data_IF_281246336180
#
_entry.id   IF_281246336180
#
_cell.length_a   1.000
_cell.length_b   1.000
_cell.length_c   1.000
_cell.angle_alpha   90.00
_cell.angle_beta   90.00
_cell.angle_gamma   90.00
#
_symmetry.space_group_name_H-M   'P 1'
#
loop_
_entity.id
_entity.type
_entity.pdbx_description
1 polymer ?
#
# COMPACT_ATOMS: atom_id res chain seq x y z
N UNK A 1 26.70 42.75 -13.32
CA UNK A 1 26.42 41.78 -11.80
C UNK A 1 24.79 41.58 -11.97
N UNK A 2 24.99 39.82 -12.25
CA UNK A 2 23.39 39.44 -12.12
C UNK A 2 23.58 38.70 -11.07
N UNK A 3 23.15 38.76 -9.88
CA UNK A 3 22.67 38.06 -9.05
C UNK A 3 22.07 36.50 -9.07
N UNK A 4 22.59 35.82 -9.57
CA UNK A 4 21.48 34.92 -9.47
C UNK A 4 20.81 34.52 -8.45
N UNK A 5 19.98 34.92 -8.14
CA UNK A 5 19.01 33.75 -7.03
C UNK A 5 18.86 32.66 -7.23
N UNK A 6 19.77 32.07 -6.51
CA UNK A 6 19.44 30.56 -6.42
C UNK A 6 18.07 30.33 -5.12
N UNK A 7 17.05 29.95 -5.78
CA UNK A 7 15.75 29.56 -5.27
C UNK A 7 16.48 28.64 -3.66
N UNK A 8 16.03 28.56 -2.49
CA UNK A 8 16.62 27.40 -1.84
C UNK A 8 15.64 26.00 -2.26
N UNK A 9 16.26 25.15 -2.63
CA UNK A 9 15.84 23.98 -2.68
C UNK A 9 15.20 23.01 -1.94
N UNK A 10 14.06 22.91 -1.57
CA UNK A 10 13.37 21.94 -0.60
C UNK A 10 14.02 21.59 0.24
N UNK A 11 13.40 20.77 1.18
CA UNK A 11 14.43 19.59 2.16
C UNK A 11 13.79 18.12 1.20
N UNK A 12 14.70 17.22 0.85
CA UNK A 12 14.52 16.31 0.20
C UNK A 12 13.55 15.26 0.91
N UNK A 13 12.68 14.74 -0.22
CA UNK A 13 11.28 13.81 -0.20
C UNK A 13 11.59 12.91 0.06
N UNK A 14 11.29 11.80 0.96
CA UNK A 14 10.59 10.43 1.31
C UNK A 14 9.35 10.30 1.03
N UNK A 15 8.66 9.90 -0.10
CA UNK A 15 7.15 9.44 -0.55
C UNK A 15 7.20 7.99 -0.05
N UNK A 16 6.42 7.99 0.80
CA UNK A 16 5.94 6.26 1.08
C UNK A 16 4.57 6.02 0.86
N UNK A 17 4.03 5.32 -0.10
CA UNK A 17 2.95 4.78 -1.17
C UNK A 17 2.71 3.92 -0.35
N UNK A 18 1.07 3.56 -0.15
CA UNK A 18 0.35 2.26 -0.18
C UNK A 18 -0.67 1.57 -1.17
N UNK A 19 -0.13 0.94 -1.89
CA UNK A 19 -1.84 0.72 -2.90
C UNK A 19 -2.16 -0.80 -3.02
N UNK A 20 -3.44 -1.04 -3.68
CA UNK A 20 -3.26 -2.67 -4.38
C UNK A 20 -2.45 -2.45 -5.43
N UNK A 21 -2.14 -4.06 -5.66
CA UNK A 21 -1.62 -4.53 -6.76
C UNK A 21 -2.38 -3.94 -8.25
N UNK A 22 -3.57 -4.00 -8.77
CA UNK A 22 -3.90 -3.75 -9.20
C UNK A 22 -3.94 -1.72 -9.51
N UNK A 23 -3.39 -0.60 -8.59
CA UNK A 23 -3.39 0.46 -8.69
C UNK A 23 -1.81 0.90 -8.59
N UNK A 24 -0.81 0.05 -9.23
CA UNK A 24 0.45 1.02 -9.31
C UNK A 24 0.87 1.91 -9.23
N UNK A 25 1.78 2.37 -8.49
CA UNK A 25 2.37 4.17 -8.98
C UNK A 25 3.50 4.00 -9.83
N UNK A 26 3.67 4.45 -10.80
CA UNK A 26 4.27 4.76 -12.03
C UNK A 26 5.86 5.00 -11.27
N UNK A 27 6.92 4.79 -12.21
CA UNK A 27 8.52 4.52 -11.64
C UNK A 27 8.87 4.87 -9.88
N UNK A 28 8.32 3.82 -9.10
CA UNK A 28 8.83 3.72 -7.44
C UNK A 28 10.41 3.37 -7.92
N UNK A 29 11.06 4.26 -6.60
CA UNK A 29 12.54 3.42 -6.48
C UNK A 29 13.19 2.41 -5.98
N UNK A 30 12.17 1.99 -4.85
CA UNK A 30 11.74 0.90 -3.97
C UNK A 30 10.85 0.92 -4.39
N UNK A 31 10.46 -1.20 -4.08
CA UNK A 31 9.08 -1.93 -4.14
C UNK A 31 8.52 -3.33 -3.37
N UNK A 32 7.54 -3.04 -2.80
CA UNK A 32 7.73 -3.92 -1.49
C UNK A 32 5.89 -4.99 -2.07
N UNK A 33 6.43 -6.20 -1.96
CA UNK A 33 5.24 -7.20 -1.97
C UNK A 33 5.13 -7.70 -0.81
N UNK A 34 3.61 -7.24 -0.13
CA UNK A 34 3.24 -7.55 1.02
C UNK A 34 2.38 -8.69 0.81
N UNK A 35 2.22 -9.61 -0.09
CA UNK A 35 0.90 -10.32 -0.21
C UNK A 35 1.88 -11.97 0.28
N UNK A 36 2.86 -12.35 0.75
CA UNK A 36 3.61 -13.21 1.28
C UNK A 36 3.72 -13.18 2.99
N UNK A 37 3.31 -11.98 3.56
CA UNK A 37 3.21 -11.65 4.74
C UNK A 37 2.52 -12.18 5.72
N UNK A 38 2.48 -12.06 6.49
CA UNK A 38 0.98 -12.70 7.26
C UNK A 38 -0.44 -12.36 7.46
N UNK A 39 -1.00 -12.59 7.38
CA UNK A 39 -2.51 -12.22 6.49
C UNK A 39 -3.38 -12.00 8.23
N UNK A 40 -4.06 -10.39 8.37
CA UNK A 40 -4.72 -10.17 9.37
C UNK A 40 -6.20 -11.30 9.29
N UNK A 41 -6.74 -11.45 10.32
CA UNK A 41 -7.44 -12.54 10.30
C UNK A 41 -9.00 -12.06 10.10
N UNK A 42 -10.11 -12.34 9.31
CA UNK A 42 -10.84 -12.34 8.43
C UNK A 42 -11.85 -10.82 9.12
N UNK A 43 -12.29 -10.90 10.11
CA UNK A 43 -12.68 -10.72 11.20
C UNK A 43 -12.32 -9.03 11.37
N UNK A 44 -11.31 -8.92 11.78
CA UNK A 44 -10.11 -7.67 11.91
C UNK A 44 -10.03 -6.91 10.23
N UNK A 45 -10.09 -7.61 9.23
CA UNK A 45 -10.07 -7.36 7.92
C UNK A 45 -11.01 -6.62 7.48
N UNK A 46 -12.25 -6.86 7.72
CA UNK A 46 -13.53 -6.53 7.06
C UNK A 46 -14.03 -5.58 8.10
N UNK A 47 -13.67 -5.27 9.11
CA UNK A 47 -13.78 -4.23 9.75
C UNK A 47 -13.16 -3.17 9.83
N UNK A 48 -11.54 -3.08 9.70
CA UNK A 48 -10.63 -2.12 9.79
C UNK A 48 -9.70 -2.32 8.85
N UNK A 49 -8.97 -1.41 9.02
CA UNK A 49 -7.67 -0.86 7.85
C UNK A 49 -6.63 -0.94 8.37
N UNK A 50 -5.28 -0.78 7.48
CA UNK A 50 -4.13 -0.39 7.66
C UNK A 50 -3.93 0.35 8.55
N UNK A 51 -4.35 1.61 9.27
CA UNK A 51 -4.16 2.76 10.03
C UNK A 51 -4.47 2.51 11.25
N UNK A 52 -5.85 1.27 11.64
CA UNK A 52 -6.51 0.85 12.61
C UNK A 52 -4.90 0.47 14.12
N UNK A 53 -5.43 1.03 14.83
CA UNK A 53 -4.48 0.07 15.64
C UNK A 53 -4.52 -1.31 15.97
N UNK A 54 -5.55 -1.72 15.89
CA UNK A 54 -5.73 -3.25 15.88
C UNK A 54 -4.89 -4.36 14.54
N UNK A 55 -5.20 -3.68 13.88
CA UNK A 55 -4.65 -4.19 12.20
C UNK A 55 -2.84 -4.15 12.45
N UNK A 56 -2.42 -2.88 13.11
CA UNK A 56 -1.27 -2.47 13.50
C UNK A 56 -0.82 -3.69 14.50
N UNK A 57 -1.58 -3.67 15.77
CA UNK A 57 -1.33 -4.65 16.87
C UNK A 57 -0.93 -5.76 16.30
N UNK A 58 -1.73 -6.30 15.39
CA UNK A 58 -1.54 -7.48 14.73
C UNK A 58 -0.20 -7.57 13.88
N UNK A 59 0.07 -7.10 13.01
CA UNK A 59 0.95 -7.10 12.29
C UNK A 59 2.26 -6.79 12.84
N UNK A 60 2.68 -5.74 13.87
CA UNK A 60 3.56 -6.07 14.51
C UNK A 60 4.05 -7.41 15.45
N UNK A 61 2.79 -8.16 15.36
CA UNK A 61 2.75 -9.12 16.25
C UNK A 61 3.64 -10.51 15.53
N UNK A 62 3.43 -10.24 13.96
CA UNK A 62 4.59 -11.20 13.48
C UNK A 62 5.62 -10.91 12.67
N UNK A 63 6.65 -11.63 12.61
CA UNK A 63 7.97 -11.79 12.79
C UNK A 63 8.59 -11.21 11.12
N UNK A 64 7.61 -12.19 10.23
CA UNK A 64 7.63 -12.13 8.49
C UNK A 64 7.45 -10.29 8.62
N UNK A 65 6.56 -9.45 8.73
CA UNK A 65 6.22 -8.26 8.59
C UNK A 65 7.48 -7.52 9.60
N UNK A 66 7.25 -7.67 10.53
CA UNK A 66 9.10 -6.53 11.30
C UNK A 66 9.92 -6.58 10.63
N UNK A 67 10.69 -8.28 10.18
CA UNK A 67 11.55 -8.60 9.37
C UNK A 67 11.81 -7.77 8.00
N UNK A 68 10.77 -7.53 7.59
CA UNK A 68 10.80 -7.28 6.34
C UNK A 68 10.93 -5.68 6.06
N UNK A 69 9.74 -5.15 7.74
CA UNK A 69 10.05 -3.51 7.89
C UNK A 69 11.42 -2.80 8.32
N UNK A 70 12.23 -3.83 9.08
CA UNK A 70 13.53 -3.28 9.33
C UNK A 70 14.64 -3.66 8.08
N UNK A 71 14.38 -4.24 7.23
CA UNK A 71 14.81 -4.33 5.91
C UNK A 71 15.10 -3.06 4.85
N UNK A 72 13.47 -3.34 4.92
CA UNK A 72 13.01 -1.60 3.68
C UNK A 72 13.63 -0.62 4.74
N UNK A 73 13.89 -0.05 5.97
CA UNK A 73 13.77 0.25 6.30
C UNK A 73 15.77 0.73 6.29
N UNK A 74 16.13 -0.18 6.46
CA UNK A 74 17.86 -0.15 6.08
C UNK A 74 18.00 0.10 4.53
N UNK A 75 17.08 -0.44 3.70
CA UNK A 75 17.34 0.11 2.13
C UNK A 75 17.31 1.30 1.77
N UNK A 76 15.66 1.75 2.32
CA UNK A 76 15.34 3.18 2.69
C UNK A 76 17.08 4.34 2.93
N UNK A 77 17.48 3.92 3.78
CA UNK A 77 18.07 4.85 4.71
C UNK A 77 19.87 4.70 3.66
N UNK A 78 20.27 3.73 3.28
CA UNK A 78 21.32 3.72 2.43
C UNK A 78 20.55 4.54 0.98
N UNK A 79 20.15 4.51 0.42
CA UNK A 79 19.31 5.75 -0.75
C UNK A 79 19.07 6.70 -0.73
N UNK A 80 18.74 7.29 0.46
CA UNK A 80 18.90 8.62 1.05
C UNK A 80 20.54 8.87 1.87
N UNK A 81 21.56 8.45 2.16
CA UNK A 81 22.56 8.54 1.86
C UNK A 81 22.99 8.52 0.58
N UNK A 82 23.23 7.82 -0.23
CA UNK A 82 23.51 7.98 -1.69
C UNK A 82 22.88 9.45 -2.59
N UNK A 83 21.59 9.63 -2.11
CA UNK A 83 20.82 11.00 -2.96
C UNK A 83 21.41 12.62 -2.23
N UNK A 84 21.66 12.76 -0.87
CA UNK A 84 22.59 13.41 -0.25
C UNK A 84 24.07 13.41 -1.07
N UNK A 85 24.27 12.41 -0.92
CA UNK A 85 26.06 12.49 -1.19
C UNK A 85 26.05 12.80 -3.04
N UNK A 86 24.88 12.56 -3.62
CA UNK A 86 24.90 12.93 -4.97
C UNK A 86 24.53 14.65 -5.62
N UNK A 87 23.69 15.17 -4.32
CA UNK A 87 22.97 16.60 -4.56
C UNK A 87 24.42 17.34 -4.13
N UNK A 88 25.73 16.62 -3.15
CA UNK A 88 26.86 17.57 -2.51
C UNK A 88 27.72 17.32 -3.59
N UNK A 89 27.93 16.49 -4.46
CA UNK A 89 28.55 16.37 -5.31
C UNK A 89 28.70 17.45 -6.71
N UNK A 90 27.12 17.51 -6.93
CA UNK A 90 26.50 18.46 -7.86
C UNK A 90 27.17 19.75 -7.71
N UNK A 91 26.58 20.08 -6.76
CA UNK A 91 27.19 22.09 -6.46
C UNK A 91 28.73 22.45 -5.95
N UNK A 92 29.81 21.30 -5.61
CA UNK A 92 31.10 21.42 -5.51
C UNK A 92 31.46 21.74 -7.09
N UNK A 93 30.52 21.22 -8.46
CA UNK A 93 31.13 20.92 -9.52
C UNK A 93 30.89 22.18 -10.38
N UNK A 94 30.71 22.97 -10.04
CA UNK A 94 30.11 24.69 -11.18
C UNK A 94 31.69 25.03 -11.85
N UNK A 95 31.89 24.37 -12.76
CA UNK A 95 32.94 24.41 -14.09
C UNK A 95 31.92 25.02 -15.09
N UNK A 96 32.39 25.91 -15.43
CA UNK A 96 31.62 26.10 -16.87
C UNK A 96 31.81 25.45 -17.88
N UNK A 97 30.02 24.88 -18.82
CA UNK A 97 30.08 24.77 -19.60
C UNK A 97 30.05 23.20 -20.15
N UNK A 98 28.64 22.84 -19.98
CA UNK A 98 28.35 21.56 -21.12
C UNK A 98 27.05 21.25 -20.96
N UNK A 99 26.22 21.10 -21.93
CA UNK A 99 24.86 20.70 -22.71
C UNK A 99 23.63 20.30 -21.85
N UNK A 100 22.67 21.35 -21.81
CA UNK A 100 21.59 20.39 -21.73
C UNK A 100 20.84 18.59 -22.21
N UNK A 101 21.41 18.02 -21.59
CA UNK A 101 20.45 16.84 -21.31
C UNK A 101 20.49 16.48 -20.13
N UNK A 102 19.16 16.72 -19.35
CA UNK A 102 18.37 16.26 -18.20
C UNK A 102 19.31 15.04 -17.51
N UNK A 103 19.91 14.82 -16.64
CA UNK A 103 20.80 13.84 -15.86
C UNK A 103 20.04 12.84 -14.70
N UNK A 104 18.83 12.71 -15.62
CA UNK A 104 18.31 11.96 -14.86
C UNK A 104 18.84 10.72 -13.98
N UNK A 105 19.43 11.00 -13.02
CA UNK A 105 20.11 9.77 -11.99
C UNK A 105 19.05 8.54 -12.35
N UNK A 106 19.76 7.39 -13.33
CA UNK A 106 18.92 6.40 -12.71
C UNK A 106 19.69 5.63 -12.06
N UNK A 107 19.01 5.43 -10.63
CA UNK A 107 19.85 4.70 -9.72
C UNK A 107 19.91 3.24 -10.07
N UNK A 108 21.11 2.58 -10.07
CA UNK A 108 21.37 1.70 -10.95
C UNK A 108 20.69 0.29 -9.75
N UNK A 109 19.37 0.09 -10.05
CA UNK A 109 18.98 -1.32 -9.40
C UNK A 109 19.65 -2.32 -9.10
N UNK A 110 20.13 -2.25 -7.34
CA UNK A 110 19.95 -3.75 -6.87
C UNK A 110 19.52 -4.73 -8.00
N UNK A 111 19.77 -5.54 -8.65
CA UNK A 111 18.56 -6.64 -8.57
C UNK A 111 18.19 -7.10 -7.37
N UNK A 112 16.69 -7.21 -7.22
CA UNK A 112 16.06 -7.94 -5.69
C UNK A 112 16.17 -9.31 -6.59
N UNK A 113 17.07 -9.82 -6.25
CA UNK A 113 16.96 -11.60 -5.78
C UNK A 113 15.96 -12.46 -4.73
N UNK A 114 14.26 -12.41 -6.00
CA UNK A 114 13.42 -12.94 -4.98
C UNK A 114 14.73 -14.33 -4.69
N UNK A 115 14.64 -14.55 -3.44
CA UNK A 115 15.46 -15.49 -2.62
C UNK A 115 13.87 -16.50 -2.05
N UNK A 116 13.66 -17.24 -3.08
CA UNK A 116 12.62 -18.82 -2.78
C UNK A 116 13.37 -19.31 -1.62
N UNK A 117 12.91 -19.70 -0.76
CA UNK A 117 13.33 -20.44 0.54
C UNK A 117 12.75 -21.86 -0.11
N UNK A 118 13.58 -22.64 -0.54
CA UNK A 118 13.27 -23.84 -0.61
C UNK A 118 14.12 -25.09 -0.03
N UNK A 119 13.30 -25.40 1.05
CA UNK A 119 14.07 -27.25 1.48
C UNK A 119 15.30 -27.06 2.85
N UNK A 120 14.83 -27.54 3.55
CA UNK A 120 15.22 -29.13 3.72
C UNK A 120 14.92 -29.93 5.08
N UNK A 121 14.95 -31.31 4.89
CA UNK A 121 13.76 -32.50 5.39
C UNK A 121 13.79 -32.42 6.40
N UNK A 122 12.85 -33.32 6.99
CA UNK A 122 13.22 -34.90 8.02
C UNK A 122 11.85 -34.95 8.97
N UNK A 123 11.30 -36.10 8.57
CA UNK A 123 10.55 -37.13 9.75
C UNK A 123 8.92 -36.50 9.81
N UNK A 124 8.06 -37.64 10.05
CA UNK A 124 7.77 -38.96 9.97
C UNK A 124 6.24 -39.54 9.45
N UNK A 125 6.18 -40.48 9.49
CA UNK A 125 4.76 -40.87 9.16
C UNK A 125 3.63 -40.80 9.44
N UNK A 126 2.37 -40.40 9.23
CA UNK A 126 1.17 -41.09 9.90
C UNK A 126 0.34 -41.53 8.66
N UNK A 127 -0.11 -42.27 8.14
CA UNK A 127 -1.27 -42.64 6.78
C UNK A 127 -2.67 -42.50 7.44
N UNK A 128 -3.57 -41.63 7.35
CA UNK A 128 -4.66 -41.59 7.56
C UNK A 128 -5.51 -41.48 6.15
N UNK A 129 -6.34 -42.38 6.15
CA UNK A 129 -6.96 -42.54 4.80
C UNK A 129 -8.12 -42.28 5.00
N UNK A 130 -8.87 -40.73 4.37
CA UNK A 130 -10.05 -39.85 4.78
C UNK A 130 -10.23 -39.03 3.66
N UNK A 131 -11.62 -40.10 3.15
CA UNK A 131 -12.44 -39.68 2.10
C UNK A 131 -13.68 -38.36 2.51
N UNK A 132 -13.41 -36.89 1.66
CA UNK A 132 -14.70 -36.44 1.83
C UNK A 132 -14.24 -35.17 1.01
N UNK A 133 -15.47 -35.39 0.08
CA UNK A 133 -15.69 -34.41 -1.01
C UNK A 133 -16.23 -33.28 -0.71
N UNK A 134 -15.72 -32.33 -1.35
CA UNK A 134 -16.43 -30.89 -1.07
C UNK A 134 -16.06 -29.90 -1.92
N UNK A 135 -16.57 -29.50 -3.00
CA UNK A 135 -17.02 -28.44 -3.58
C UNK A 135 -16.30 -27.44 -4.30
N UNK A 136 -16.04 -27.26 -5.44
CA UNK A 136 -15.97 -26.29 -6.34
C UNK A 136 -16.30 -25.22 -6.51
N UNK A 137 -16.17 -23.73 -5.92
CA UNK A 137 -16.74 -22.57 -6.24
C UNK A 137 -15.90 -21.53 -6.60
N UNK A 138 -15.10 -21.76 -7.58
CA UNK A 138 -14.41 -20.29 -8.50
C UNK A 138 -15.71 -19.20 -8.52
N UNK A 139 -15.41 -18.65 -7.71
CA UNK A 139 -16.33 -17.21 -8.05
C UNK A 139 -15.54 -16.09 -9.01
N UNK A 140 -15.66 -16.06 -10.33
CA UNK A 140 -14.77 -14.89 -11.09
C UNK A 140 -15.71 -13.61 -10.71
N UNK A 141 -15.16 -12.85 -9.61
CA UNK A 141 -15.56 -11.74 -9.85
C UNK A 141 -15.42 -10.54 -10.78
N UNK A 142 -16.31 -10.23 -12.19
CA UNK A 142 -16.09 -9.23 -13.03
C UNK A 142 -15.49 -7.76 -12.42
N UNK A 143 -14.26 -7.94 -13.01
CA UNK A 143 -13.11 -6.64 -12.18
C UNK A 143 -13.49 -5.45 -13.55
N UNK A 144 -15.22 -4.89 -13.39
CA UNK A 144 -15.00 -3.78 -13.76
C UNK A 144 -14.11 -2.49 -14.11
N UNK A 145 -13.33 -2.14 -15.23
CA UNK A 145 -12.33 -1.68 -15.58
C UNK A 145 -12.09 -0.58 -15.18
N UNK A 146 -12.84 0.13 -14.12
CA UNK A 146 -12.68 1.58 -14.39
C UNK A 146 -10.74 2.26 -14.37
N UNK A 147 -10.69 2.77 -15.64
CA UNK A 147 -9.86 3.26 -16.07
C UNK A 147 -9.57 4.39 -15.07
N UNK A 148 -9.05 4.40 -14.24
CA UNK A 148 -8.73 5.70 -13.41
C UNK A 148 -7.74 6.21 -14.30
N UNK A 149 -7.85 7.71 -14.41
CA UNK A 149 -6.99 8.54 -14.91
C UNK A 149 -5.67 8.71 -14.37
N UNK A 150 -4.46 8.45 -14.53
CA UNK A 150 -3.31 8.64 -13.65
C UNK A 150 -3.20 9.70 -13.27
N UNK A 151 -4.10 10.61 -12.46
CA UNK A 151 -3.56 11.63 -11.50
C UNK A 151 -2.86 11.22 -10.83
N UNK A 152 -1.30 10.65 -11.31
CA UNK A 152 0.18 11.49 -10.60
C UNK A 152 0.05 12.71 -11.33
N UNK A 153 -0.69 13.06 -10.08
CA UNK A 153 0.00 14.53 -10.11
C UNK A 153 0.86 14.87 -9.96
N UNK A 154 2.53 14.93 -10.56
CA UNK A 154 3.42 15.43 -10.06
C UNK A 154 3.55 16.77 -9.45
N UNK A 155 3.00 16.63 -8.07
CA UNK A 155 3.25 17.96 -7.51
C UNK A 155 4.50 18.51 -7.78
N UNK A 156 4.51 19.67 -8.25
CA UNK A 156 5.61 20.64 -8.58
C UNK A 156 6.34 20.76 -7.04
N UNK A 157 6.94 20.17 -6.83
CA UNK A 157 7.39 19.99 -5.59
C UNK A 157 9.28 20.38 -6.16
N UNK A 158 9.51 21.30 -6.83
CA UNK A 158 10.68 21.58 -7.77
C UNK A 158 11.95 20.61 -7.99
N UNK A 159 13.17 21.16 -8.12
CA UNK A 159 13.89 20.15 -8.54
C UNK A 159 15.10 19.49 -7.08
N UNK A 160 14.03 19.09 -5.98
CA UNK A 160 14.38 18.45 -4.63
C UNK A 160 14.98 17.55 -5.00
N UNK A 161 15.65 16.71 -4.55
CA UNK A 161 15.75 14.84 -4.35
C UNK A 161 14.24 14.20 -3.98
N UNK A 162 14.26 13.09 -5.03
CA UNK A 162 12.94 12.57 -4.25
C UNK A 162 13.25 11.01 -4.28
N UNK A 163 12.65 10.62 -2.44
CA UNK A 163 12.69 9.04 -3.23
C UNK A 163 11.31 8.23 -2.83
N UNK A 164 11.17 7.54 -3.83
CA UNK A 164 9.91 7.09 -3.98
C UNK A 164 9.46 5.34 -3.43
N UNK A 165 8.80 5.12 -2.29
CA UNK A 165 9.10 4.09 -2.22
C UNK A 165 7.35 3.26 -2.29
N UNK A 166 7.26 2.15 -3.31
CA UNK A 166 6.38 1.71 -3.33
C UNK A 166 5.52 0.56 -2.39
N UNK A 167 4.33 0.24 -1.65
CA UNK A 167 3.94 -1.00 -0.89
C UNK A 167 2.74 -1.13 -1.50
N UNK A 168 2.54 -2.55 -1.70
CA UNK A 168 1.34 -3.45 -1.91
C UNK A 168 0.98 -4.42 -1.84
N UNK A 169 -0.14 -4.72 -1.63
CA UNK A 169 -1.19 -5.93 -1.19
C UNK A 169 -2.11 -6.28 -1.95
N UNK A 170 -3.08 -6.90 -1.82
CA UNK A 170 -4.05 -7.78 -3.06
C UNK A 170 -4.89 -5.92 -3.03
N UNK A 171 -5.29 -5.50 -1.73
CA UNK A 171 -6.28 -4.76 -1.75
C UNK A 171 -5.98 -3.52 -1.44
N UNK A 172 -4.74 -2.79 -0.97
CA UNK A 172 -4.32 -1.66 -0.81
C UNK A 172 -4.46 -1.07 0.75
N UNK A 173 -5.64 -2.20 1.74
CA UNK A 173 -6.15 -1.95 2.90
C UNK A 173 -5.44 -1.80 3.45
N UNK A 174 -4.74 -3.08 3.78
CA UNK A 174 -4.27 -3.67 5.04
C UNK A 174 -2.97 -3.85 5.64
N UNK A 175 -2.03 -4.86 4.87
CA UNK A 175 -0.77 -4.70 5.06
C UNK A 175 -0.55 -3.70 4.34
N UNK A 176 -0.37 -3.31 3.23
CA UNK A 176 0.50 -2.29 2.61
C UNK A 176 -0.04 -0.94 3.55
N UNK A 177 -0.97 -0.87 4.06
CA UNK A 177 -1.45 0.37 4.50
C UNK A 177 -0.51 0.57 6.16
N UNK A 178 -0.27 -0.95 6.44
CA UNK A 178 -0.01 -0.39 7.56
C UNK A 178 1.70 -1.26 7.93
N UNK A 179 1.98 -1.66 7.14
CA UNK A 179 3.74 -0.99 6.77
C UNK A 179 3.88 0.39 6.61
N UNK A 180 3.46 0.83 5.66
CA UNK A 180 3.70 2.24 5.30
C UNK A 180 3.81 2.97 6.86
N UNK A 181 2.80 2.79 7.45
CA UNK A 181 2.09 3.53 8.94
C UNK A 181 3.68 3.03 10.25
N UNK A 182 3.96 2.30 9.51
CA UNK A 182 4.80 1.58 10.93
C UNK A 182 6.14 2.64 9.98
N UNK A 183 6.99 2.03 8.92
CA UNK A 183 7.61 2.92 8.69
C UNK A 183 7.57 4.59 8.60
N UNK A 184 6.32 5.03 8.51
CA UNK A 184 5.95 6.47 9.16
C UNK A 184 6.71 6.56 10.66
N UNK A 185 6.35 5.71 11.34
CA UNK A 185 6.65 6.28 12.39
C UNK A 185 8.38 5.74 13.05
N UNK A 186 9.02 5.47 12.32
CA UNK A 186 10.40 4.81 12.17
C UNK A 186 11.61 6.63 12.48
N UNK A 187 12.17 6.45 13.21
CA UNK A 187 13.30 8.00 13.22
C UNK A 187 14.05 8.07 12.28
N UNK A 188 13.16 8.91 11.08
CA UNK A 188 13.66 9.44 10.11
C UNK A 188 15.12 10.72 9.69
N UNK A 189 16.04 10.57 9.50
CA UNK A 189 16.83 12.19 9.30
C UNK A 189 15.84 13.31 9.36
N UNK A 190 16.24 14.06 10.17
CA UNK A 190 15.46 15.76 10.41
C UNK A 190 15.49 16.79 8.97
N UNK A 191 16.52 16.32 7.81
CA UNK A 191 16.85 16.75 6.49
C UNK A 191 15.74 16.37 5.98
N UNK A 192 15.05 15.56 5.46
CA UNK A 192 14.30 14.72 4.84
C UNK A 192 12.89 15.23 5.65
N UNK A 193 11.59 15.36 4.36
CA UNK A 193 10.41 15.47 4.33
C UNK A 193 9.89 14.05 4.12
N UNK A 194 8.85 13.29 5.25
CA UNK A 194 8.66 11.98 4.81
C UNK A 194 6.79 12.22 4.62
N UNK A 195 6.30 11.64 3.43
CA UNK A 195 5.08 12.15 3.21
C UNK A 195 4.31 10.76 2.66
N UNK A 196 2.88 10.42 3.37
CA UNK A 196 2.47 9.18 3.60
C UNK A 196 1.25 9.40 2.24
N UNK A 197 1.20 8.48 1.56
CA UNK A 197 -0.13 8.51 0.73
C UNK A 197 -0.85 7.28 0.45
N UNK A 198 -1.87 6.92 0.95
CA UNK A 198 -2.46 5.95 0.22
C UNK A 198 -4.01 5.75 -0.21
N UNK A 199 -3.22 5.23 -1.31
CA UNK A 199 -3.90 5.34 -3.13
C UNK A 199 -5.60 4.51 -2.39
N UNK A 200 -5.91 3.66 -1.78
CA UNK A 200 -6.63 2.90 -1.59
C UNK A 200 -7.68 2.34 -0.28
N UNK A 201 -7.28 3.98 0.25
CA UNK A 201 -8.21 4.41 1.48
C UNK A 201 -9.41 4.88 1.29
N UNK A 202 -8.98 6.40 0.16
CA UNK A 202 -10.12 7.17 0.35
C UNK A 202 -11.30 6.62 -0.21
N UNK A 203 -11.22 5.74 -1.57
CA UNK A 203 -12.84 4.84 -1.67
C UNK A 203 -13.31 4.27 -0.68
N UNK A 204 -13.56 5.00 0.72
CA UNK A 204 -14.95 4.58 1.47
C UNK A 204 -15.85 4.54 0.61
N UNK A 205 -17.03 3.48 0.52
CA UNK A 205 -18.12 3.10 0.07
C UNK A 205 -18.71 4.05 -0.03
N UNK A 206 -18.67 4.98 -1.05
CA UNK A 206 -19.74 6.19 -1.13
C UNK A 206 -21.42 5.62 -0.79
N UNK A 207 -21.52 6.12 0.84
CA UNK A 207 -22.40 5.56 1.08
C UNK A 207 -23.93 5.17 0.68
N UNK A 208 -24.04 4.03 0.83
CA UNK A 208 -25.54 3.14 0.67
C UNK A 208 -26.36 4.33 1.60
N UNK A 209 -26.77 5.06 0.92
CA UNK A 209 -27.85 6.25 1.91
C UNK A 209 -28.27 6.64 0.75
N UNK A 210 -29.51 5.65 0.38
CA UNK A 210 -30.49 6.37 -0.21
C UNK A 210 -31.12 5.02 -1.08
N UNK A 211 -30.86 3.71 -1.28
CA UNK A 211 -31.10 2.49 -2.49
C UNK A 211 -31.66 1.46 -1.52
N UNK A 212 -33.13 0.69 -1.87
CA UNK A 212 -34.01 0.05 -1.27
C UNK A 212 -34.63 0.48 0.13
N UNK A 213 -35.25 1.16 -0.29
CA UNK A 213 -36.87 1.00 0.44
C UNK A 213 -37.30 -0.08 -0.24
N UNK A 214 -36.96 -1.49 0.68
CA UNK A 214 -37.67 -2.67 0.86
C UNK A 214 -39.01 -2.27 1.57
N UNK A 215 -39.71 -1.82 0.55
CA UNK A 215 -41.13 -2.41 0.48
C UNK A 215 -41.93 -3.42 0.42
N UNK A 216 -41.50 -4.07 1.66
CA UNK A 216 -42.11 -5.61 1.70
C UNK A 216 -43.42 -5.90 1.77
N UNK A 217 -44.01 -5.45 0.87
CA UNK A 217 -45.52 -6.38 0.57
C UNK A 217 -45.50 -7.71 0.98
N UNK A 218 -45.91 -7.67 2.30
CA UNK A 218 -46.89 -8.80 2.81
C UNK A 218 -48.31 -8.03 3.63
N UNK A 219 -48.95 -8.57 2.52
CA UNK A 219 -49.56 -10.15 2.27
C UNK A 219 -49.62 -10.74 3.48
N UNK A 220 -50.87 -10.40 4.32
CA UNK A 220 -51.32 -10.94 5.61
C UNK A 220 -52.63 -10.20 5.34
N UNK A 221 -53.89 -10.70 4.79
CA UNK A 221 -54.12 -11.69 5.09
C UNK A 221 -54.87 -11.74 6.20
N UNK A 222 -56.01 -10.52 7.12
CA UNK A 222 -56.65 -10.51 8.07
C UNK A 222 -58.00 -10.46 7.45
N UNK A 223 -58.61 -11.67 6.64
CA UNK A 223 -59.76 -12.00 7.01
C UNK A 223 -60.50 -11.34 8.36
N UNK A 224 -61.24 -10.83 8.64
CA UNK A 224 -62.44 -10.56 9.48
C UNK A 224 -63.25 -10.58 8.78
N UNK A 225 -63.82 -12.28 8.88
CA UNK A 225 -65.40 -12.95 8.93
C UNK A 225 -65.48 -12.85 10.60
N UNK A 226 -65.78 -12.16 11.41
CA UNK A 226 -66.67 -12.41 12.41
C UNK A 226 -68.36 -12.30 12.25
N UNK A 227 -68.68 -13.28 12.24
CA UNK A 227 -69.74 -13.96 12.57
C UNK A 227 -70.30 -14.86 13.86
N UNK A 228 -71.04 -13.88 14.88
CA UNK A 228 -71.45 -14.35 15.78
C UNK A 228 -72.93 -13.51 15.64
N UNK A 229 -73.79 -13.71 14.95
CA UNK A 229 -75.04 -14.32 16.13
C UNK A 229 -75.46 -14.43 18.12
N UNK A 230 -76.58 -14.10 18.34
CA UNK A 230 -76.94 -13.38 19.67
C UNK A 230 -77.18 -12.32 20.07
N UNK A 231 -77.96 -11.46 20.21
CA UNK A 231 -79.25 -12.01 20.75
C UNK A 231 -80.73 -10.83 19.78
#
# INVERSE_FOLDING_TARGET
MSDTEQTPVGLPLLLLYSHARTNPISHPDLKYDLRSVSNPPKQIRDKYSGIDKRVQEYMRGHGDFVALVDRAEGEIRALMGLAVSAAKATDAGHLDGADEEGVRYKLVRPATTSTGITGVDGAERVVGDGEEAGSEEEEEEDVDGGEGEDDDEEEEDGDRPRLRVSVFDVRGRHRSVAFVEELKSRDWPDDWEVRVVHRDLAKGRKGSVGGYGNARRNSLGRGFLGQDDDE
#
